data_IF_785700584578
#
_entry.id   IF_785700584578
#
_cell.length_a   1.000
_cell.length_b   1.000
_cell.length_c   1.000
_cell.angle_alpha   90.00
_cell.angle_beta   90.00
_cell.angle_gamma   90.00
#
_symmetry.space_group_name_H-M   'P 1'
#
loop_
_entity.id
_entity.type
_entity.pdbx_description
1 polymer ?
#
# COMPACT_ATOMS: atom_id res chain seq x y z
N UNK A 1 17.58 -18.42 -49.91
CA UNK A 1 18.49 -17.22 -49.83
C UNK A 1 16.86 -16.38 -49.00
N UNK A 2 17.04 -15.67 -47.95
CA UNK A 2 16.13 -14.86 -47.14
C UNK A 2 15.00 -15.46 -47.02
N UNK A 3 14.27 -15.57 -45.80
CA UNK A 3 15.03 -14.94 -44.18
C UNK A 3 14.04 -15.34 -42.81
N UNK A 4 15.14 -15.54 -42.16
CA UNK A 4 14.68 -16.30 -40.56
C UNK A 4 13.83 -14.83 -39.96
N UNK A 5 13.30 -15.14 -38.83
CA UNK A 5 12.64 -14.35 -37.70
C UNK A 5 11.58 -12.99 -37.79
N UNK A 6 10.66 -13.65 -37.55
CA UNK A 6 9.29 -12.87 -36.90
C UNK A 6 9.16 -13.48 -35.69
N UNK A 7 9.85 -12.95 -34.39
CA UNK A 7 9.34 -13.26 -33.15
C UNK A 7 10.26 -12.00 -32.28
N UNK A 8 9.50 -11.01 -32.19
CA UNK A 8 9.20 -10.03 -31.18
C UNK A 8 8.01 -9.34 -31.34
N UNK A 9 6.83 -9.22 -31.36
CA UNK A 9 6.48 -8.65 -29.90
C UNK A 9 5.03 -9.45 -29.53
N UNK A 10 4.94 -10.05 -28.67
CA UNK A 10 3.49 -10.02 -27.56
C UNK A 10 3.07 -9.19 -26.66
N UNK A 11 2.78 -8.21 -27.33
CA UNK A 11 2.53 -7.27 -25.96
C UNK A 11 1.50 -8.00 -24.89
N UNK A 12 2.27 -8.27 -24.26
CA UNK A 12 1.41 -9.19 -22.90
C UNK A 12 0.20 -7.69 -22.39
N UNK A 13 -0.82 -8.45 -22.51
CA UNK A 13 -2.44 -8.14 -21.98
C UNK A 13 -2.29 -8.56 -20.48
N UNK A 14 -2.45 -7.31 -19.61
CA UNK A 14 -2.56 -7.26 -18.34
C UNK A 14 -3.91 -8.55 -18.06
N UNK A 15 -3.30 -9.46 -17.43
CA UNK A 15 -4.53 -10.62 -17.17
C UNK A 15 -5.56 -9.61 -16.75
N UNK A 16 -6.60 -10.69 -16.37
CA UNK A 16 -7.80 -10.20 -16.18
C UNK A 16 -7.58 -9.61 -14.82
N UNK A 17 -7.42 -10.20 -14.03
CA UNK A 17 -6.88 -9.39 -12.26
C UNK A 17 -6.21 -8.33 -12.23
N UNK A 18 -5.18 -8.10 -13.20
CA UNK A 18 -4.18 -6.70 -13.35
C UNK A 18 -4.84 -5.50 -13.81
N UNK A 19 -5.82 -6.08 -14.60
CA UNK A 19 -6.82 -4.69 -15.24
C UNK A 19 -8.26 -4.28 -14.07
N UNK A 20 -8.28 -5.25 -13.04
CA UNK A 20 -9.04 -5.02 -12.00
C UNK A 20 -8.08 -3.52 -11.02
N UNK A 21 -6.74 -3.66 -10.68
CA UNK A 21 -6.64 -3.13 -10.21
C UNK A 21 -6.04 -1.21 -11.30
N UNK A 22 -5.57 -1.74 -12.01
CA UNK A 22 -5.56 -0.48 -13.37
C UNK A 22 -6.63 0.24 -13.40
N UNK A 23 -7.46 -0.33 -13.20
CA UNK A 23 -8.96 0.21 -13.31
C UNK A 23 -9.60 1.59 -12.09
N UNK A 24 -8.76 0.69 -10.85
CA UNK A 24 -8.85 1.52 -9.68
C UNK A 24 -7.75 2.53 -9.51
N UNK A 25 -6.99 2.07 -9.71
CA UNK A 25 -5.56 2.94 -9.96
C UNK A 25 -4.79 3.63 -10.72
N UNK A 26 -5.10 3.49 -12.32
CA UNK A 26 -4.81 3.91 -13.25
C UNK A 26 -5.58 5.55 -13.29
N UNK A 27 -4.92 6.24 -12.49
CA UNK A 27 -4.54 7.88 -13.27
C UNK A 27 -3.17 7.78 -13.07
N UNK A 28 -2.95 8.33 -14.56
CA UNK A 28 -1.20 8.25 -14.72
C UNK A 28 -0.31 9.14 -13.83
N UNK A 29 0.29 9.01 -12.60
CA UNK A 29 1.34 9.55 -12.22
C UNK A 29 2.48 8.59 -12.86
N UNK A 30 2.45 8.23 -13.79
CA UNK A 30 3.60 7.23 -14.64
C UNK A 30 4.86 8.44 -14.74
N UNK A 31 4.75 8.97 -13.36
CA UNK A 31 5.95 10.02 -13.62
C UNK A 31 7.24 9.82 -12.50
N UNK A 32 7.02 8.94 -11.34
CA UNK A 32 8.43 8.82 -10.43
C UNK A 32 9.17 7.17 -10.58
N UNK A 33 8.35 6.44 -11.43
CA UNK A 33 9.19 5.17 -11.41
C UNK A 33 10.58 5.08 -12.13
N UNK A 34 10.62 6.08 -13.21
CA UNK A 34 11.87 5.90 -14.04
C UNK A 34 12.65 7.59 -13.79
N UNK A 35 13.42 7.14 -12.39
CA UNK A 35 14.63 7.98 -12.33
C UNK A 35 14.99 7.60 -10.84
N UNK A 36 15.91 6.60 -10.19
CA UNK A 36 16.58 6.61 -9.13
C UNK A 36 17.06 5.07 -8.97
N UNK A 37 17.55 4.95 -10.06
CA UNK A 37 18.39 3.60 -9.86
C UNK A 37 20.24 4.54 -8.84
N UNK A 38 19.85 4.18 -7.73
CA UNK A 38 21.10 5.01 -6.65
C UNK A 38 20.69 4.32 -5.81
N UNK A 39 22.07 3.36 -5.45
CA UNK A 39 21.77 2.79 -4.29
C UNK A 39 22.13 3.65 -3.12
N UNK A 40 21.09 3.73 -2.10
CA UNK A 40 21.19 4.45 -1.07
C UNK A 40 22.59 3.93 -0.31
N UNK A 41 23.41 4.91 0.04
CA UNK A 41 24.75 4.38 0.29
C UNK A 41 24.34 4.59 1.70
N UNK A 42 25.29 3.72 2.45
CA UNK A 42 24.74 3.60 4.15
C UNK A 42 25.82 4.99 4.65
N UNK A 43 24.84 5.74 5.63
CA UNK A 43 25.97 6.92 6.06
C UNK A 43 26.35 6.42 7.34
N UNK A 44 27.56 6.44 7.97
CA UNK A 44 28.54 6.08 8.80
C UNK A 44 27.94 7.14 10.28
N UNK A 45 27.33 6.47 11.44
CA UNK A 45 27.26 7.56 12.29
C UNK A 45 28.69 8.45 12.81
N UNK A 46 27.99 9.52 12.76
CA UNK A 46 29.15 10.93 13.26
C UNK A 46 29.88 9.86 15.13
N UNK A 47 30.56 10.69 15.13
CA UNK A 47 31.74 10.22 17.25
C UNK A 47 30.62 10.82 17.84
N UNK A 48 30.30 10.86 19.00
CA UNK A 48 30.11 12.22 20.12
C UNK A 48 29.27 13.14 19.97
N UNK A 49 28.14 13.63 20.77
CA UNK A 49 27.67 15.28 20.91
C UNK A 49 26.71 14.06 21.74
N UNK A 50 26.21 14.97 23.44
CA UNK A 50 25.30 14.85 24.22
C UNK A 50 23.99 14.70 23.47
N UNK A 51 22.90 13.58 23.88
CA UNK A 51 21.82 13.53 23.25
C UNK A 51 20.91 14.69 24.24
N UNK A 52 20.41 14.93 24.06
CA UNK A 52 18.99 15.64 25.34
C UNK A 52 17.78 14.97 25.55
N UNK A 53 18.11 13.76 24.75
CA UNK A 53 17.01 12.60 24.71
C UNK A 53 17.24 11.31 25.40
N UNK A 54 18.05 11.38 26.40
CA UNK A 54 18.33 10.29 26.79
C UNK A 54 17.77 10.20 28.55
N UNK A 55 15.91 9.80 28.13
CA UNK A 55 14.85 9.21 28.96
C UNK A 55 14.62 7.79 28.44
N UNK A 56 15.02 6.99 29.30
CA UNK A 56 14.89 5.72 29.31
C UNK A 56 14.02 5.10 28.88
N UNK A 57 13.04 5.43 27.36
CA UNK A 57 12.02 4.62 26.95
C UNK A 57 12.60 4.48 25.21
N UNK A 58 12.73 3.26 24.51
CA UNK A 58 12.92 3.15 23.26
C UNK A 58 12.09 3.73 22.40
N UNK A 59 12.25 5.09 22.15
CA UNK A 59 11.17 5.79 21.42
C UNK A 59 11.07 5.25 19.76
N UNK A 60 10.26 4.79 19.43
CA UNK A 60 9.91 3.91 18.05
C UNK A 60 10.54 4.92 17.04
N UNK A 61 11.38 4.23 16.56
CA UNK A 61 12.00 4.86 14.96
C UNK A 61 11.13 4.96 14.24
N UNK A 62 10.67 6.01 13.02
CA UNK A 62 9.98 5.22 11.94
C UNK A 62 10.79 4.98 10.91
N UNK A 63 10.70 4.03 10.52
CA UNK A 63 11.59 2.70 9.47
C UNK A 63 11.26 3.04 8.13
N UNK A 64 9.87 3.35 7.97
CA UNK A 64 9.24 3.84 6.62
C UNK A 64 7.74 4.77 6.93
N UNK A 65 7.19 5.43 5.63
CA UNK A 65 6.37 6.37 5.47
C UNK A 65 5.88 6.16 3.69
N UNK A 66 4.32 6.07 4.25
CA UNK A 66 4.07 6.15 2.90
C UNK A 66 2.89 7.02 2.85
N UNK A 67 2.44 7.45 2.41
CA UNK A 67 1.03 8.42 1.69
C UNK A 67 0.36 8.03 0.46
N UNK A 68 -0.83 7.82 0.23
CA UNK A 68 -1.77 7.67 -0.61
C UNK A 68 -3.35 8.21 -0.70
N UNK A 69 -3.66 8.33 -1.85
CA UNK A 69 -4.67 9.30 -1.98
C UNK A 69 -5.76 8.33 -3.28
N UNK A 70 -6.71 8.54 -2.69
CA UNK A 70 -8.60 7.91 -3.42
C UNK A 70 -9.36 8.53 -3.56
N UNK A 71 -9.71 8.70 -4.71
CA UNK A 71 -11.15 8.78 -5.57
C UNK A 71 -12.27 7.43 -4.61
N UNK A 72 -13.57 8.62 -3.90
CA UNK A 72 -14.51 7.58 -3.76
C UNK A 72 -15.13 7.16 -4.91
N UNK A 73 -15.69 8.25 -5.82
CA UNK A 73 -16.43 7.69 -6.81
C UNK A 73 -15.80 6.87 -8.31
N UNK A 74 -14.50 6.54 -8.04
CA UNK A 74 -13.90 5.79 -8.74
C UNK A 74 -14.24 4.14 -7.91
N UNK A 75 -14.12 4.54 -6.93
CA UNK A 75 -13.88 2.92 -5.92
C UNK A 75 -15.68 2.27 -6.42
N UNK A 76 -16.43 3.58 -6.85
CA UNK A 76 -17.82 3.13 -6.56
C UNK A 76 -18.25 2.18 -7.68
N UNK A 77 -17.31 3.13 -9.06
CA UNK A 77 -17.01 2.56 -10.55
C UNK A 77 -17.38 1.29 -10.55
N UNK A 78 -15.86 0.61 -9.87
CA UNK A 78 -15.33 -0.62 -9.53
C UNK A 78 -16.01 -1.55 -9.35
N UNK A 79 -16.40 -0.99 -8.04
CA UNK A 79 -17.50 -2.01 -7.74
C UNK A 79 -18.58 -2.38 -7.80
N UNK A 80 -19.07 -1.34 -8.47
CA UNK A 80 -20.40 -1.95 -9.66
C UNK A 80 -20.36 -2.21 -11.25
N UNK A 81 -18.82 -2.65 -11.27
CA UNK A 81 -18.54 -3.47 -11.67
C UNK A 81 -17.78 -5.04 -12.13
N UNK A 82 -17.31 -4.58 -10.61
CA UNK A 82 -16.93 -6.20 -10.53
C UNK A 82 -17.27 -6.78 -8.68
N UNK A 83 -17.71 -5.59 -7.98
CA UNK A 83 -18.68 -6.44 -6.85
C UNK A 83 -17.30 -6.97 -6.01
N UNK A 84 -18.43 -8.20 -5.21
CA UNK A 84 -17.23 -9.15 -4.63
C UNK A 84 -15.89 -9.72 -5.30
N UNK A 85 -15.88 -9.97 -6.59
CA UNK A 85 -14.44 -10.01 -6.60
C UNK A 85 -13.08 -9.11 -6.25
N UNK A 86 -14.07 -7.71 -6.69
CA UNK A 86 -13.06 -6.18 -6.07
C UNK A 86 -12.56 -6.90 -4.81
N UNK A 87 -13.43 -6.62 -3.71
CA UNK A 87 -13.37 -7.16 -2.57
C UNK A 87 -12.44 -8.17 -1.87
N UNK A 88 -13.05 -9.29 -2.45
CA UNK A 88 -12.26 -10.51 -2.23
C UNK A 88 -10.48 -10.35 -2.43
N UNK A 89 -10.22 -9.87 -3.23
CA UNK A 89 -8.87 -9.39 -4.18
C UNK A 89 -8.37 -8.32 -3.00
N UNK A 90 -8.88 -7.48 -2.73
CA UNK A 90 -8.38 -6.71 -1.67
C UNK A 90 -8.54 -7.26 0.10
N UNK A 91 -9.11 -7.90 0.47
CA UNK A 91 -9.19 -8.11 1.36
C UNK A 91 -9.47 -9.28 1.91
N UNK A 92 -8.91 -9.84 3.21
CA UNK A 92 -9.24 -11.26 3.67
C UNK A 92 -11.17 -11.17 4.38
N UNK A 93 -11.39 -12.49 4.21
CA UNK A 93 -13.18 -12.47 4.62
C UNK A 93 -13.74 -11.62 5.87
N UNK A 94 -12.69 -12.22 7.04
CA UNK A 94 -12.76 -11.20 8.14
C UNK A 94 -12.43 -10.10 7.94
N UNK A 95 -11.91 -9.13 7.24
CA UNK A 95 -11.55 -7.64 6.94
C UNK A 95 -13.04 -7.87 6.32
N UNK A 96 -13.48 -8.04 5.14
CA UNK A 96 -14.48 -8.22 4.23
C UNK A 96 -16.11 -7.73 5.04
N UNK A 97 -15.94 -8.84 5.81
CA UNK A 97 -17.53 -9.01 6.96
C UNK A 97 -17.67 -7.66 7.85
N UNK A 98 -16.52 -6.56 7.75
CA UNK A 98 -16.69 -5.28 8.74
C UNK A 98 -16.95 -4.46 7.71
N UNK A 99 -17.25 -4.16 6.22
CA UNK A 99 -17.77 -3.83 5.25
C UNK A 99 -19.17 -2.98 5.70
N UNK A 100 -19.91 -2.05 5.61
CA UNK A 100 -20.65 -1.57 5.48
C UNK A 100 -21.72 -1.87 4.06
N UNK A 101 -22.85 -2.13 4.20
CA UNK A 101 -23.58 -2.15 3.23
C UNK A 101 -24.12 -0.81 2.90
N UNK A 102 -24.78 -0.88 1.23
CA UNK A 102 -25.25 0.60 0.91
C UNK A 102 -24.48 1.25 0.60
N UNK A 103 -24.74 2.88 0.61
CA UNK A 103 -24.05 3.71 -0.05
C UNK A 103 -22.52 3.99 0.72
N UNK A 104 -22.11 3.83 2.08
CA UNK A 104 -21.15 3.81 2.55
C UNK A 104 -20.17 2.84 2.56
N UNK A 105 -20.26 1.88 1.31
CA UNK A 105 -19.46 0.85 1.09
C UNK A 105 -18.55 1.13 0.07
N UNK A 106 -18.57 1.83 -0.62
CA UNK A 106 -17.26 2.52 -1.54
C UNK A 106 -16.33 3.62 -0.86
N UNK A 107 -17.46 4.30 -0.10
CA UNK A 107 -15.67 5.14 1.04
C UNK A 107 -15.23 3.91 1.98
N UNK A 108 -15.63 3.32 2.92
CA UNK A 108 -15.10 2.10 2.91
C UNK A 108 -13.89 1.25 2.60
N UNK A 109 -14.75 1.11 1.27
CA UNK A 109 -13.49 0.06 0.43
C UNK A 109 -12.63 1.33 0.17
N UNK A 110 -12.57 2.65 -0.24
CA UNK A 110 -11.82 3.79 -0.49
C UNK A 110 -11.09 4.14 0.84
N UNK A 111 -10.89 3.91 1.72
CA UNK A 111 -10.61 4.24 2.97
C UNK A 111 -9.51 3.04 3.20
N UNK A 112 -9.90 1.70 3.13
CA UNK A 112 -9.05 0.45 2.81
C UNK A 112 -7.94 0.39 1.70
N UNK A 113 -8.38 0.69 0.89
CA UNK A 113 -7.46 0.92 -0.52
C UNK A 113 -6.38 1.85 0.23
N UNK A 114 -6.47 3.38 0.50
CA UNK A 114 -5.56 4.12 0.55
C UNK A 114 -5.03 3.87 1.93
N UNK A 115 -5.55 3.41 3.18
CA UNK A 115 -4.88 2.38 3.63
C UNK A 115 -3.56 1.25 3.53
N UNK A 116 -3.99 0.65 2.13
CA UNK A 116 -2.92 -0.76 2.10
C UNK A 116 -2.31 -0.13 1.02
N UNK A 117 -2.13 0.84 0.65
CA UNK A 117 -1.43 1.61 -0.37
C UNK A 117 -0.22 1.98 0.63
N UNK A 118 -0.87 3.35 1.57
CA UNK A 118 -0.04 3.59 2.47
C UNK A 118 1.15 2.69 2.85
N UNK A 119 0.95 1.46 3.19
CA UNK A 119 1.39 0.18 3.97
C UNK A 119 2.48 0.03 3.42
N UNK A 120 2.05 -0.24 1.70
CA UNK A 120 2.69 -1.01 0.65
C UNK A 120 4.01 0.19 0.57
N UNK A 121 3.86 1.21 0.13
CA UNK A 121 4.54 2.41 0.09
C UNK A 121 5.40 2.48 1.17
N UNK A 122 5.33 2.82 2.73
CA UNK A 122 5.68 2.54 3.53
C UNK A 122 6.96 1.14 3.86
N UNK A 123 6.11 0.13 3.24
CA UNK A 123 7.42 -0.83 3.35
C UNK A 123 8.47 -1.18 2.12
N UNK A 124 8.18 0.16 1.12
CA UNK A 124 8.77 -0.25 0.17
C UNK A 124 8.90 -0.73 -0.86
N UNK A 125 7.80 -1.36 -0.82
CA UNK A 125 7.99 -3.53 -1.67
C UNK A 125 6.78 -2.78 -2.89
N UNK A 126 5.73 -2.15 -2.95
CA UNK A 126 4.54 -1.97 -3.91
C UNK A 126 3.65 -3.16 -3.96
N UNK A 127 3.24 -4.27 -4.72
CA UNK A 127 2.51 -5.36 -4.53
C UNK A 127 3.13 -6.59 -5.33
N UNK A 128 4.94 -6.57 -4.89
CA UNK A 128 5.67 -7.32 -5.81
C UNK A 128 6.36 -7.85 -4.08
N UNK A 129 7.30 -8.51 -4.73
CA UNK A 129 8.49 -9.41 -3.52
C UNK A 129 7.41 -9.77 -2.43
N UNK A 130 6.13 -10.53 -2.36
CA UNK A 130 5.86 -11.70 -2.18
C UNK A 130 4.64 -11.14 -1.04
N UNK A 131 4.64 -9.41 -1.37
CA UNK A 131 3.71 -8.68 -0.77
C UNK A 131 2.60 -8.68 -1.20
N UNK A 132 1.37 -9.38 -0.59
CA UNK A 132 0.05 -8.75 -1.42
C UNK A 132 -1.39 -7.90 -0.33
N UNK A 133 -1.96 -7.17 -1.24
CA UNK A 133 -3.40 -6.58 -0.77
C UNK A 133 -3.71 -7.58 0.65
N UNK A 134 -3.69 -8.51 0.63
CA UNK A 134 -4.58 -9.36 2.01
C UNK A 134 -3.27 -9.54 2.79
N UNK A 135 -2.44 -9.12 2.97
CA UNK A 135 -1.35 -9.08 4.01
C UNK A 135 -1.22 -8.14 5.05
N UNK A 136 -1.90 -6.88 4.37
CA UNK A 136 -2.52 -5.10 4.93
C UNK A 136 -3.72 -5.53 5.48
N UNK A 137 -4.06 -5.58 6.88
CA UNK A 137 -5.34 -5.47 7.07
C UNK A 137 -5.96 -4.63 7.76
N UNK A 138 -6.87 -3.79 7.66
CA UNK A 138 -7.33 -2.64 7.99
C UNK A 138 -8.76 -2.67 8.61
N UNK A 139 -8.27 -1.99 10.00
CA UNK A 139 -9.84 -2.15 10.44
C UNK A 139 -9.98 -0.43 10.90
N UNK A 140 -11.30 0.28 10.20
CA UNK A 140 -11.39 1.36 9.97
C UNK A 140 -12.48 1.98 11.15
N UNK A 141 -12.30 1.19 12.03
CA UNK A 141 -12.75 1.75 13.86
C UNK A 141 -11.72 2.72 13.98
N UNK A 142 -12.61 3.72 14.82
CA UNK A 142 -11.82 4.55 15.97
C UNK A 142 -10.98 4.22 16.94
N UNK A 143 -9.39 4.08 17.18
CA UNK A 143 -8.40 4.58 15.53
C UNK A 143 -8.47 3.88 14.83
N UNK A 144 -8.31 4.21 13.48
CA UNK A 144 -7.91 3.36 12.25
C UNK A 144 -6.50 2.43 12.90
N UNK A 145 -6.77 0.97 12.37
CA UNK A 145 -5.39 0.37 12.64
C UNK A 145 -5.01 -0.41 11.27
N UNK A 146 -3.63 -0.21 11.25
CA UNK A 146 -3.38 -1.60 10.15
C UNK A 146 -1.97 -2.29 10.71
N UNK A 147 -2.59 -3.77 10.17
CA UNK A 147 -2.15 -4.42 10.90
C UNK A 147 -1.07 -5.56 9.33
N UNK A 148 0.07 -5.80 9.75
CA UNK A 148 0.80 -6.62 8.62
C UNK A 148 0.92 -7.99 9.05
N UNK A 149 0.63 -8.68 8.09
CA UNK A 149 0.50 -10.08 8.65
C UNK A 149 1.36 -10.77 7.05
N UNK A 150 1.28 -12.16 6.87
CA UNK A 150 1.94 -12.93 5.98
C UNK A 150 3.22 -12.30 4.96
N UNK A 151 3.31 -12.00 3.89
CA UNK A 151 4.36 -11.38 3.33
C UNK A 151 4.79 -9.76 3.90
N UNK A 152 3.86 -9.07 3.59
CA UNK A 152 4.26 -7.45 4.39
C UNK A 152 4.96 -7.64 6.08
N UNK A 153 4.48 -8.34 6.72
CA UNK A 153 5.69 -8.86 7.71
C UNK A 153 6.67 -9.58 8.12
N UNK A 154 6.51 -10.56 7.26
CA UNK A 154 8.23 -10.69 6.87
C UNK A 154 8.97 -9.71 6.27
N UNK A 155 8.80 -9.04 4.95
CA UNK A 155 9.24 -7.77 4.80
C UNK A 155 9.44 -6.74 5.82
N UNK A 156 8.47 -6.56 7.01
CA UNK A 156 9.14 -5.42 7.81
C UNK A 156 9.98 -5.95 8.56
N UNK A 157 9.66 -7.21 9.26
CA UNK A 157 10.94 -7.63 9.74
C UNK A 157 12.12 -7.72 9.01
N UNK A 158 12.60 -7.70 7.89
CA UNK A 158 13.79 -7.21 6.67
C UNK A 158 14.37 -6.00 6.88
N UNK A 159 13.66 -5.29 6.99
CA UNK A 159 13.63 -3.70 7.04
C UNK A 159 14.12 -3.37 9.05
N UNK A 160 13.94 -4.48 9.94
CA UNK A 160 14.36 -3.98 11.13
C UNK A 160 12.83 -3.47 12.27
N UNK A 161 11.81 -3.78 11.16
CA UNK A 161 10.30 -3.61 12.41
C UNK A 161 9.91 -4.94 12.92
N UNK A 162 9.43 -4.58 14.01
CA UNK A 162 8.37 -5.33 14.81
C UNK A 162 7.28 -5.25 13.65
N UNK A 163 6.87 -4.49 12.85
CA UNK A 163 5.52 -4.77 11.89
C UNK A 163 4.60 -3.64 12.84
N UNK A 164 4.89 -2.74 13.75
CA UNK A 164 4.41 -1.98 14.11
C UNK A 164 4.40 -0.57 13.06
N UNK A 165 2.96 -0.05 13.09
CA UNK A 165 2.11 0.70 12.26
C UNK A 165 1.22 1.96 12.94
N UNK A 166 1.17 2.80 12.50
CA UNK A 166 0.46 4.31 13.09
C UNK A 166 -0.36 4.67 11.81
N UNK A 167 -1.63 4.73 11.27
CA UNK A 167 -2.06 5.12 10.65
C UNK A 167 -2.82 6.25 10.71
N UNK A 168 -3.08 7.57 9.62
CA UNK A 168 -4.34 8.46 9.44
C UNK A 168 -4.97 7.94 8.15
N UNK A 169 -6.50 8.44 8.47
CA UNK A 169 -6.98 8.30 6.95
C UNK A 169 -7.89 9.63 7.65
N UNK A 170 -8.20 10.38 6.85
CA UNK A 170 -8.92 11.64 6.50
C UNK A 170 -9.82 11.93 4.99
N UNK A 171 -11.18 12.22 5.09
CA UNK A 171 -12.11 12.43 3.91
C UNK A 171 -11.93 13.84 3.81
N UNK A 172 -11.88 14.11 2.61
CA UNK A 172 -11.81 15.82 1.83
C UNK A 172 -12.66 15.69 0.27
N UNK A 173 -13.90 15.89 0.44
CA UNK A 173 -14.85 15.73 -0.37
C UNK A 173 -14.74 14.40 -0.88
N UNK A 174 -14.50 14.16 -2.52
CA UNK A 174 -14.76 13.12 -3.38
C UNK A 174 -13.65 11.85 -2.52
N UNK A 175 -12.03 12.83 -1.99
CA UNK A 175 -10.86 12.53 -2.01
C UNK A 175 -10.44 11.32 -0.36
N UNK A 176 -10.22 10.56 -0.65
CA UNK A 176 -9.50 9.41 1.07
C UNK A 176 -8.06 10.05 0.48
N UNK A 177 -7.41 10.37 1.76
CA UNK A 177 -6.18 10.38 2.07
C UNK A 177 -5.89 9.71 3.02
N UNK A 178 -5.04 8.69 3.09
CA UNK A 178 -4.09 7.90 3.61
C UNK A 178 -2.81 7.61 3.88
N UNK A 179 -2.20 7.86 5.43
CA UNK A 179 -0.66 7.84 5.87
C UNK A 179 -0.79 6.93 6.85
N UNK A 180 0.82 6.36 6.34
CA UNK A 180 1.10 5.15 7.31
C UNK A 180 2.52 5.75 7.52
N UNK A 181 3.20 5.21 8.74
CA UNK A 181 4.51 5.18 9.41
C UNK A 181 4.49 3.53 9.66
N UNK A 182 5.31 3.13 9.35
CA UNK A 182 6.09 1.58 10.07
C UNK A 182 7.00 2.06 10.89
N UNK A 183 7.17 1.24 12.12
CA UNK A 183 7.73 1.35 13.59
C UNK A 183 8.97 0.71 13.24
N UNK A 184 9.92 0.88 13.78
CA UNK A 184 11.08 -0.33 14.48
C UNK A 184 10.78 -0.87 15.67
#
# INVERSE_FOLDING_TARGET
MDDGVDGLVDGAHPTPAEDLLHLVLADRLQWISRGAGGAARAHSKPAGGDNPFAGGGRRAVIVGLGIDLIEQERVARALDRWGERLVAKLMGAAEASRLPHGSDRARAVALAIAAKEAASKALGTGWTRGVCWRDVVVDLGPPVAVRLEGGALRWAHRLGSAGRTRAALEVRGDLVIGQVRLLS
#
